data_IF_131157594974
#
_entry.id   IF_131157594974
#
_cell.length_a   1.000
_cell.length_b   1.000
_cell.length_c   1.000
_cell.angle_alpha   90.00
_cell.angle_beta   90.00
_cell.angle_gamma   90.00
#
_symmetry.space_group_name_H-M   'P 1'
#
loop_
_entity.id
_entity.type
_entity.pdbx_description
1 polymer ?
#
# COMPACT_ATOMS: atom_id res chain seq x y z
N UNK A 1 5.83 7.87 -8.10
CA UNK A 1 5.35 6.32 -8.71
C UNK A 1 3.80 5.75 -8.33
N UNK A 2 2.81 5.66 -9.37
CA UNK A 2 1.40 5.48 -8.87
C UNK A 2 1.33 4.63 -8.15
N UNK A 3 0.62 4.06 -7.26
CA UNK A 3 0.01 2.76 -6.65
C UNK A 3 -0.77 2.25 -7.68
N UNK A 4 -0.93 1.07 -8.08
CA UNK A 4 -2.28 0.18 -8.60
C UNK A 4 -2.47 -0.65 -7.90
N UNK A 5 -4.31 -1.27 -8.03
CA UNK A 5 -4.48 -2.21 -6.79
C UNK A 5 -3.82 -3.38 -6.71
N UNK A 6 -3.20 -4.44 -7.66
CA UNK A 6 -2.36 -5.36 -7.65
C UNK A 6 -1.18 -5.08 -6.60
N UNK A 7 -1.15 -3.63 -5.98
CA UNK A 7 0.37 -3.88 -5.53
C UNK A 7 0.04 -3.58 -4.14
N UNK A 8 -1.65 -3.02 -3.59
CA UNK A 8 -2.53 -2.85 -2.53
C UNK A 8 -1.77 -3.72 -1.43
N UNK A 9 -2.56 -5.67 -1.83
CA UNK A 9 -1.58 -6.65 -0.91
C UNK A 9 -0.28 -6.38 -0.32
N UNK A 10 0.92 -6.03 -1.44
CA UNK A 10 2.27 -5.98 -0.84
C UNK A 10 1.88 -4.66 -0.16
N UNK A 11 1.78 -3.45 -0.05
CA UNK A 11 1.77 -2.37 0.62
C UNK A 11 1.23 -3.30 1.98
N UNK A 12 -0.09 -3.57 2.01
CA UNK A 12 -0.51 -3.81 3.43
C UNK A 12 0.08 -5.14 4.25
N UNK A 13 1.28 -5.99 3.24
CA UNK A 13 2.08 -6.83 3.68
C UNK A 13 2.93 -6.42 5.07
N UNK A 14 3.29 -5.21 3.94
CA UNK A 14 4.41 -4.26 4.46
C UNK A 14 4.22 -3.71 6.05
N UNK A 15 2.79 -2.68 6.02
CA UNK A 15 1.64 -2.37 6.92
C UNK A 15 2.02 -3.53 8.85
N UNK A 16 1.75 -4.54 7.80
CA UNK A 16 0.99 -5.76 9.25
C UNK A 16 2.87 -6.30 9.72
N UNK A 17 3.50 -6.07 9.06
CA UNK A 17 5.03 -6.44 9.53
C UNK A 17 5.14 -5.41 11.13
N UNK A 18 4.78 -4.51 10.87
CA UNK A 18 5.11 -3.75 12.10
C UNK A 18 4.40 -3.40 13.01
N UNK A 19 4.20 -3.71 14.39
CA UNK A 19 3.39 -3.74 16.01
C UNK A 19 3.08 -2.50 16.06
N UNK A 20 3.63 -1.74 15.66
CA UNK A 20 3.42 -0.21 16.32
C UNK A 20 1.95 0.26 15.66
N UNK A 21 2.61 0.13 13.79
CA UNK A 21 1.03 0.56 13.08
C UNK A 21 0.12 -0.80 13.39
N UNK A 22 0.25 -1.86 13.60
CA UNK A 22 -1.24 -2.88 14.30
C UNK A 22 -1.56 -2.58 15.44
N UNK A 23 -1.17 -2.39 16.11
CA UNK A 23 -1.43 -2.09 17.93
C UNK A 23 -2.41 -0.67 17.72
N UNK A 24 -1.76 0.23 16.64
CA UNK A 24 -2.35 1.80 16.34
C UNK A 24 -3.34 1.94 15.18
N UNK A 25 -3.76 0.45 14.42
CA UNK A 25 -4.20 0.08 13.29
C UNK A 25 -5.63 1.44 13.14
N UNK A 26 -6.07 1.81 14.07
CA UNK A 26 -6.90 3.08 14.00
C UNK A 26 -6.30 4.64 13.75
N UNK A 27 -5.45 4.84 14.53
CA UNK A 27 -3.90 5.50 13.32
C UNK A 27 -4.20 5.98 12.46
N UNK A 28 -4.11 4.85 10.95
CA UNK A 28 -3.64 4.97 10.06
C UNK A 28 -4.61 5.41 9.24
N UNK A 29 -5.86 4.78 9.98
CA UNK A 29 -6.90 5.62 8.98
C UNK A 29 -7.29 7.96 9.32
N UNK A 30 -6.43 8.05 10.12
CA UNK A 30 -6.28 9.67 10.30
C UNK A 30 -5.39 9.77 9.44
N UNK A 31 -4.23 9.02 8.94
CA UNK A 31 -2.99 9.67 8.40
C UNK A 31 -3.36 9.81 7.11
N UNK A 32 -4.25 8.60 6.37
CA UNK A 32 -5.19 8.56 5.03
C UNK A 32 -6.35 9.57 5.06
N UNK A 33 -6.42 10.40 5.76
CA UNK A 33 -7.47 11.47 6.15
C UNK A 33 -8.67 10.67 5.57
N UNK A 34 -8.97 9.44 6.32
CA UNK A 34 -10.04 8.48 5.70
C UNK A 34 -11.24 8.78 6.50
N UNK A 35 -12.56 9.11 5.77
CA UNK A 35 -13.59 9.59 6.48
C UNK A 35 -14.11 8.66 8.02
N UNK A 36 -14.75 9.65 9.11
CA UNK A 36 -15.02 8.69 10.30
C UNK A 36 -15.48 7.50 10.29
N UNK A 37 -16.84 8.17 9.45
CA UNK A 37 -17.23 6.88 8.87
C UNK A 37 -16.88 5.59 8.93
N UNK A 38 -15.91 5.64 7.84
CA UNK A 38 -15.61 4.30 7.40
C UNK A 38 -14.32 3.78 7.93
N UNK A 39 -13.72 5.04 8.62
CA UNK A 39 -12.61 4.42 9.72
C UNK A 39 -13.13 4.09 11.15
N UNK A 40 -14.08 4.69 11.77
CA UNK A 40 -15.19 4.01 12.60
C UNK A 40 -15.79 2.68 12.43
N UNK A 41 -16.08 2.44 11.25
CA UNK A 41 -16.74 1.09 10.64
C UNK A 41 -16.09 0.04 10.42
N UNK A 42 -15.15 -0.04 9.85
CA UNK A 42 -13.72 -0.97 9.79
C UNK A 42 -13.19 -1.18 11.00
N UNK A 43 -12.74 -0.18 11.70
CA UNK A 43 -12.11 -0.24 13.23
C UNK A 43 -13.15 -1.45 14.24
N UNK A 44 -14.73 -0.96 14.21
CA UNK A 44 -15.42 -1.96 14.71
C UNK A 44 -15.58 -3.37 14.28
N UNK A 45 -15.23 -4.00 13.34
CA UNK A 45 -15.02 -4.81 12.64
C UNK A 45 -13.89 -5.77 12.90
N UNK A 46 -13.01 -4.80 13.02
CA UNK A 46 -11.51 -5.46 13.68
C UNK A 46 -11.80 -5.39 15.38
N UNK A 47 -12.74 -4.56 16.03
CA UNK A 47 -12.67 -5.11 17.92
C UNK A 47 -14.08 -6.06 18.11
N UNK A 48 -14.54 -6.25 17.03
CA UNK A 48 -15.79 -7.88 17.13
C UNK A 48 -14.63 -8.80 16.38
N UNK A 49 -13.68 -8.70 16.22
CA UNK A 49 -13.15 -10.04 15.36
C UNK A 49 -13.58 -10.56 13.90
N UNK A 50 -14.21 -9.56 13.23
CA UNK A 50 -15.36 -10.22 11.99
C UNK A 50 -14.32 -9.01 10.99
N UNK A 51 -13.48 -8.44 11.86
CA UNK A 51 -11.84 -8.34 10.05
C UNK A 51 -10.69 -8.64 11.03
N UNK A 52 -9.63 -8.85 10.08
CA UNK A 52 -8.07 -8.93 10.06
C UNK A 52 -7.56 -7.70 10.31
N UNK A 53 -6.83 -7.04 10.50
CA UNK A 53 -6.00 -6.15 10.85
C UNK A 53 -5.35 -5.69 9.05
N UNK A 54 -4.95 -6.94 8.72
CA UNK A 54 -4.98 -6.95 7.17
C UNK A 54 -6.18 -6.67 6.52
N UNK A 55 -7.21 -6.97 6.34
CA UNK A 55 -8.69 -6.87 5.64
C UNK A 55 -9.15 -5.20 6.25
N UNK A 56 -8.82 -4.62 7.54
CA UNK A 56 -8.40 -3.46 7.93
C UNK A 56 -8.29 -2.94 6.88
N UNK A 57 -6.61 -2.72 6.96
CA UNK A 57 -5.52 -2.00 6.18
C UNK A 57 -6.03 -2.36 4.93
N UNK A 58 -7.00 -2.85 4.00
CA UNK A 58 -6.57 -3.17 2.63
C UNK A 58 -7.98 -2.16 2.36
N UNK A 59 -8.54 -2.04 3.35
CA UNK A 59 -10.43 -1.46 3.09
C UNK A 59 -10.28 0.22 3.46
N UNK A 60 -8.83 0.41 4.38
CA UNK A 60 -8.84 1.71 4.60
C UNK A 60 -7.65 2.15 3.24
N UNK A 61 -6.42 1.14 2.65
CA UNK A 61 -6.14 2.15 1.63
C UNK A 61 -6.67 1.84 0.44
N UNK A 62 -7.59 1.19 0.01
CA UNK A 62 -9.03 1.04 -1.39
C UNK A 62 -9.40 2.38 -1.42
N UNK A 63 -10.33 3.13 0.09
CA UNK A 63 -11.07 4.01 -0.06
C UNK A 63 -10.24 5.53 -0.05
N UNK A 64 -8.52 5.58 0.63
CA UNK A 64 -8.07 6.33 0.27
C UNK A 64 -7.72 6.54 -1.06
N UNK A 65 -7.58 5.38 -1.82
CA UNK A 65 -7.05 4.87 -3.62
C UNK A 65 -8.56 5.71 -4.12
N UNK A 66 -9.48 5.38 -3.51
CA UNK A 66 -10.52 6.05 -4.49
C UNK A 66 -11.54 7.06 -4.14
N UNK A 67 -10.97 7.82 -3.45
CA UNK A 67 -11.21 9.21 -2.84
C UNK A 67 -10.12 10.28 -3.53
N UNK A 68 -9.02 9.63 -3.29
CA UNK A 68 -7.54 10.19 -4.06
C UNK A 68 -7.96 10.32 -5.74
N UNK A 69 -8.23 9.27 -5.78
CA UNK A 69 -8.80 8.81 -7.58
C UNK A 69 -9.44 9.44 -8.31
N UNK A 70 -9.97 10.69 -7.97
CA UNK A 70 -10.56 11.75 -8.33
C UNK A 70 -9.64 12.79 -9.12
N UNK A 71 -8.56 12.77 -8.37
CA UNK A 71 -7.79 13.32 -9.45
C UNK A 71 -6.89 12.05 -9.70
N UNK A 72 -5.93 12.16 -11.08
CA UNK A 72 -5.39 11.29 -11.45
C UNK A 72 -3.59 11.11 -10.76
N UNK A 73 -3.33 12.67 -10.50
CA UNK A 73 -2.28 12.74 -10.08
C UNK A 73 -1.50 12.45 -8.57
N UNK A 74 -2.56 12.25 -7.51
CA UNK A 74 -2.79 12.31 -6.12
C UNK A 74 -2.76 10.94 -5.34
N UNK A 75 -2.42 10.18 -5.55
CA UNK A 75 -2.87 8.42 -5.05
C UNK A 75 -1.54 8.11 -5.54
N UNK A 76 0.11 8.15 -5.32
CA UNK A 76 1.67 7.52 -5.46
C UNK A 76 1.63 7.38 -4.01
N UNK A 77 2.99 6.48 -4.52
CA UNK A 77 3.96 5.73 -3.48
C UNK A 77 4.41 6.68 -2.87
N UNK A 78 5.06 7.72 -3.30
CA UNK A 78 5.75 9.53 -2.56
C UNK A 78 4.56 9.20 -1.20
N UNK A 79 3.46 9.94 -1.92
CA UNK A 79 2.57 10.32 -0.91
C UNK A 79 2.11 9.47 0.39
N UNK A 80 1.78 8.58 -0.38
CA UNK A 80 1.46 7.58 1.26
C UNK A 80 2.93 7.59 1.92
N UNK A 81 4.30 7.11 1.29
CA UNK A 81 5.44 7.26 2.36
C UNK A 81 5.95 8.67 2.93
N UNK A 82 5.14 9.50 2.54
CA UNK A 82 5.53 11.05 3.05
C UNK A 82 4.10 11.06 4.26
N UNK A 83 3.27 10.51 3.83
CA UNK A 83 2.13 10.55 4.84
C UNK A 83 2.76 9.97 6.55
N UNK A 84 3.06 8.84 5.88
CA UNK A 84 3.76 7.73 7.16
C UNK A 84 5.09 8.36 8.17
N UNK A 85 5.82 8.96 7.05
CA UNK A 85 7.37 9.87 7.62
C UNK A 85 6.49 10.80 8.88
N UNK A 86 5.29 11.86 8.24
CA UNK A 86 5.08 12.34 9.06
C UNK A 86 4.42 12.45 9.95
N UNK A 87 4.55 11.29 10.30
CA UNK A 87 3.64 10.55 11.52
C UNK A 87 4.25 9.52 12.45
N UNK A 88 5.44 9.59 12.36
CA UNK A 88 6.54 8.86 13.01
C UNK A 88 6.73 7.56 12.64
N UNK A 89 6.04 6.80 11.49
CA UNK A 89 5.89 5.75 10.06
C UNK A 89 7.22 5.82 9.81
N UNK A 90 8.17 6.51 9.55
CA UNK A 90 9.16 6.53 8.80
C UNK A 90 10.18 5.38 8.12
N UNK A 91 9.98 4.28 9.17
CA UNK A 91 10.87 3.04 8.85
C UNK A 91 10.12 2.59 7.77
N UNK A 92 8.89 2.25 8.32
CA UNK A 92 7.45 1.86 7.07
C UNK A 92 7.73 2.26 5.62
N UNK A 93 7.85 3.15 5.63
CA UNK A 93 7.98 4.41 4.46
C UNK A 93 9.01 4.02 3.97
N UNK A 94 10.57 3.65 4.31
CA UNK A 94 11.44 3.02 4.13
C UNK A 94 11.35 1.42 3.62
N UNK A 95 10.95 0.46 3.80
CA UNK A 95 10.27 -0.43 3.52
C UNK A 95 9.70 -0.72 2.36
N UNK A 96 8.65 0.55 2.33
CA UNK A 96 7.84 0.75 1.46
C UNK A 96 8.73 0.74 -0.07
N UNK A 97 9.22 2.19 -0.04
CA UNK A 97 10.12 2.35 -1.26
C UNK A 97 11.07 1.14 -1.66
N UNK A 98 11.42 0.69 -0.23
CA UNK A 98 12.66 -0.26 -1.05
C UNK A 98 11.68 -1.34 -1.71
N UNK A 99 10.98 -1.59 -1.33
CA UNK A 99 10.15 -3.16 -1.46
C UNK A 99 9.46 -2.43 -3.75
N UNK A 100 8.80 -1.40 -3.51
CA UNK A 100 8.38 -0.91 -4.71
C UNK A 100 9.28 -0.79 -5.63
N UNK A 101 10.36 0.24 -4.92
CA UNK A 101 11.76 -0.02 -6.23
C UNK A 101 12.05 -1.41 -6.66
N UNK A 102 11.96 -2.14 -5.95
CA UNK A 102 12.52 -3.66 -6.23
C UNK A 102 11.49 -4.57 -7.73
N UNK A 103 10.30 -4.47 -6.90
CA UNK A 103 9.67 -4.69 -8.06
C UNK A 103 9.11 -4.09 -9.77
N UNK A 104 9.39 -2.76 -9.62
CA UNK A 104 10.02 -2.31 -10.92
C UNK A 104 11.19 -2.93 -12.34
N UNK A 105 12.12 -3.39 -11.07
CA UNK A 105 13.75 -3.74 -11.65
C UNK A 105 13.12 -5.27 -11.87
N UNK A 106 12.23 -5.85 -11.12
CA UNK A 106 11.63 -7.79 -11.72
C UNK A 106 11.06 -7.55 -13.04
N UNK A 107 10.01 -6.41 -13.42
CA UNK A 107 9.00 -5.68 -14.48
C UNK A 107 10.07 -5.40 -15.43
N UNK A 108 11.06 -4.81 -15.10
CA UNK A 108 11.75 -4.40 -16.61
C UNK A 108 12.76 -5.28 -16.90
N UNK A 109 13.10 -6.15 -15.90
CA UNK A 109 14.18 -7.75 -16.78
C UNK A 109 12.98 -8.30 -17.18
N UNK A 110 12.17 -8.52 -17.05
CA UNK A 110 11.11 -9.43 -17.86
C UNK A 110 10.48 -9.13 -18.55
N UNK A 111 10.61 -7.87 -19.23
CA UNK A 111 10.17 -7.53 -20.51
C UNK A 111 11.48 -7.52 -21.64
N UNK A 112 13.00 -7.39 -20.96
CA UNK A 112 13.83 -7.36 -21.52
C UNK A 112 14.65 -8.73 -21.71
N UNK A 113 13.68 -10.02 -21.14
CA UNK A 113 14.57 -11.25 -21.81
C UNK A 113 13.15 -11.96 -22.00
N UNK A 114 12.46 -11.64 -23.03
CA UNK A 114 11.16 -11.68 -23.31
C UNK A 114 11.06 -11.98 -25.05
N UNK A 115 12.30 -10.82 -25.50
CA UNK A 115 12.57 -10.79 -26.89
C UNK A 115 13.87 -11.16 -27.19
N UNK A 116 14.32 -12.28 -26.47
CA UNK A 116 15.92 -12.92 -26.79
C UNK A 116 15.60 -14.35 -27.25
N UNK A 117 14.78 -15.22 -27.49
CA UNK A 117 15.09 -16.46 -27.73
C UNK A 117 14.53 -16.69 -28.71
N UNK A 118 13.92 -16.41 -29.94
CA UNK A 118 13.68 -16.64 -31.66
C UNK A 118 14.49 -16.36 -32.71
N UNK A 119 15.50 -16.41 -32.27
CA UNK A 119 16.63 -15.90 -33.93
C UNK A 119 18.05 -16.98 -33.53
N UNK A 120 17.68 -17.99 -33.15
CA UNK A 120 18.59 -19.08 -33.66
C UNK A 120 18.44 -20.55 -33.29
N UNK A 121 17.49 -20.85 -34.54
CA UNK A 121 17.25 -22.57 -35.31
C UNK A 121 17.30 -22.30 -36.62
N UNK A 122 17.89 -23.06 -37.79
CA UNK A 122 17.60 -23.35 -39.09
C UNK A 122 17.42 -22.40 -39.71
#
# INVERSE_FOLDING_TARGET
MRIYPDQVPLIVDILVQDPDLTSNHKHVATILDTPAHTALHSAKLVDIGAFTIPEYFTNIIFDWMARKGATPRSCTMTELCGLLRCTNYGEVAERLEKNVVTSRQVAQIATNHGAGYLAHTA
#
